data_IF_039289377535
#
_entry.id   IF_039289377535
#
_cell.length_a   1.000
_cell.length_b   1.000
_cell.length_c   1.000
_cell.angle_alpha   90.00
_cell.angle_beta   90.00
_cell.angle_gamma   90.00
#
_symmetry.space_group_name_H-M   'P 1'
#
loop_
_entity.id
_entity.type
_entity.pdbx_description
1 polymer ?
#
# COMPACT_ATOMS: atom_id res chain seq x y z
N UNK A 1 -18.54 -1.42 -37.78
CA UNK A 1 -17.99 -1.08 -36.76
C UNK A 1 -17.64 -1.96 -36.10
N UNK A 2 -16.10 -1.84 -35.56
CA UNK A 2 -15.26 -2.82 -34.88
C UNK A 2 -15.73 -2.22 -33.75
N UNK A 3 -16.13 -3.77 -32.57
CA UNK A 3 -16.57 -3.17 -30.89
C UNK A 3 -15.15 -3.24 -30.06
N UNK A 4 -14.80 -1.80 -29.71
CA UNK A 4 -13.68 -2.04 -29.56
C UNK A 4 -13.27 -2.36 -28.27
N UNK A 5 -14.35 -2.79 -27.52
CA UNK A 5 -14.84 -3.40 -25.80
C UNK A 5 -14.65 -4.83 -25.97
N UNK A 6 -14.64 -5.36 -27.06
CA UNK A 6 -14.98 -7.05 -27.45
C UNK A 6 -13.32 -7.16 -27.16
N UNK A 7 -12.64 -6.30 -28.41
CA UNK A 7 -11.30 -7.38 -28.59
C UNK A 7 -10.26 -6.91 -27.22
N UNK A 8 -10.93 -5.77 -26.74
CA UNK A 8 -9.90 -4.95 -24.95
C UNK A 8 -10.38 -6.40 -24.30
N UNK A 9 -11.63 -6.98 -23.68
CA UNK A 9 -11.53 -7.93 -23.25
C UNK A 9 -10.66 -9.43 -23.30
N UNK A 10 -10.87 -9.92 -24.74
CA UNK A 10 -9.88 -10.58 -25.75
C UNK A 10 -8.12 -10.69 -25.16
N UNK A 11 -8.06 -9.55 -25.40
CA UNK A 11 -6.61 -9.28 -25.47
C UNK A 11 -6.43 -8.39 -23.89
N UNK A 12 -7.14 -8.53 -23.24
CA UNK A 12 -7.27 -7.94 -21.35
C UNK A 12 -6.28 -8.39 -20.86
N UNK A 13 -5.67 -9.62 -20.82
CA UNK A 13 -4.75 -10.26 -19.85
C UNK A 13 -3.17 -10.24 -21.16
N UNK A 14 -2.87 -9.89 -22.56
CA UNK A 14 -1.75 -9.77 -23.37
C UNK A 14 -1.13 -8.25 -23.03
N UNK A 15 -2.43 -7.13 -22.79
CA UNK A 15 -2.75 -5.90 -22.11
C UNK A 15 -2.15 -5.73 -20.95
N UNK A 16 -2.34 -6.64 -20.01
CA UNK A 16 -2.61 -6.30 -18.66
C UNK A 16 -0.41 -7.04 -18.27
N UNK A 17 -0.48 -7.90 -19.10
CA UNK A 17 1.54 -8.46 -19.34
C UNK A 17 2.11 -7.20 -19.88
N UNK A 18 1.59 -7.04 -20.84
CA UNK A 18 2.50 -5.89 -21.72
C UNK A 18 2.76 -4.74 -20.86
N UNK A 19 1.82 -3.89 -20.28
CA UNK A 19 1.77 -3.26 -19.44
C UNK A 19 2.30 -3.49 -18.07
N UNK A 20 2.72 -4.49 -17.20
CA UNK A 20 3.33 -4.84 -16.18
C UNK A 20 4.80 -5.01 -17.06
N UNK A 21 5.23 -5.58 -18.17
CA UNK A 21 6.29 -5.46 -18.32
C UNK A 21 7.02 -4.33 -18.86
N UNK A 22 6.33 -3.17 -19.92
CA UNK A 22 6.34 -1.60 -20.04
C UNK A 22 6.91 -1.03 -18.24
N UNK A 23 5.90 -1.05 -17.23
CA UNK A 23 6.44 -0.57 -15.91
C UNK A 23 7.61 -1.02 -15.04
N UNK A 24 7.71 -2.88 -15.50
CA UNK A 24 9.33 -2.94 -14.95
C UNK A 24 10.39 -2.59 -15.59
N UNK A 25 10.23 -1.91 -17.39
CA UNK A 25 11.70 -1.59 -17.98
C UNK A 25 11.69 -0.07 -17.83
N UNK A 26 10.69 0.34 -17.48
CA UNK A 26 10.70 1.71 -16.59
C UNK A 26 11.36 2.02 -15.10
N UNK A 27 10.87 1.31 -14.70
CA UNK A 27 11.45 0.96 -13.25
C UNK A 27 12.75 0.28 -13.18
N UNK A 28 13.32 -0.26 -13.97
CA UNK A 28 15.11 -0.47 -14.28
C UNK A 28 15.66 0.49 -14.76
N UNK A 29 14.82 1.28 -15.84
CA UNK A 29 15.88 2.31 -16.51
C UNK A 29 15.93 3.71 -15.55
N UNK A 30 14.81 3.93 -14.48
CA UNK A 30 14.61 4.67 -13.73
C UNK A 30 15.74 4.59 -12.36
N UNK A 31 15.53 3.41 -12.31
CA UNK A 31 16.88 2.46 -11.68
C UNK A 31 17.78 2.80 -11.84
N UNK A 32 18.42 2.43 -13.20
CA UNK A 32 19.70 2.51 -13.52
C UNK A 32 20.13 4.48 -13.81
N UNK A 33 19.32 5.16 -13.49
CA UNK A 33 19.60 6.45 -13.88
C UNK A 33 19.77 7.21 -12.48
N UNK A 34 19.32 6.75 -11.61
CA UNK A 34 19.40 7.04 -10.00
C UNK A 34 20.49 6.33 -9.32
N UNK A 35 21.07 5.19 -9.94
CA UNK A 35 22.03 4.30 -9.18
C UNK A 35 23.20 4.45 -10.02
N UNK A 36 23.35 5.48 -11.10
CA UNK A 36 24.69 5.97 -11.45
C UNK A 36 25.22 7.74 -10.64
N UNK A 37 24.24 7.99 -10.35
CA UNK A 37 24.48 8.43 -8.63
C UNK A 37 25.21 8.37 -7.77
N UNK A 38 25.01 7.11 -7.54
CA UNK A 38 24.71 6.38 -6.06
C UNK A 38 26.51 5.26 -5.97
N UNK A 39 27.51 5.67 -5.50
CA UNK A 39 28.67 4.97 -5.10
C UNK A 39 28.10 4.22 -4.10
N UNK A 40 28.82 2.55 -4.77
CA UNK A 40 28.52 1.61 -3.16
C UNK A 40 29.06 1.90 -1.72
N UNK A 41 30.02 2.73 -2.28
CA UNK A 41 30.81 3.18 -0.78
C UNK A 41 30.12 4.19 0.20
N UNK A 42 28.83 5.35 -0.29
CA UNK A 42 27.81 5.89 0.31
C UNK A 42 26.83 5.36 0.72
N UNK A 43 26.73 3.91 0.10
CA UNK A 43 25.57 3.38 0.85
C UNK A 43 25.92 2.41 2.31
N UNK A 44 27.40 2.36 1.97
CA UNK A 44 27.97 1.58 3.17
C UNK A 44 28.48 2.67 4.04
N UNK A 45 28.99 3.65 3.83
CA UNK A 45 28.45 4.95 4.97
C UNK A 45 27.49 5.01 5.24
N UNK A 46 26.54 5.37 4.60
CA UNK A 46 25.24 5.36 5.51
C UNK A 46 24.64 4.28 6.54
N UNK A 47 25.13 2.83 5.95
CA UNK A 47 24.95 1.89 6.71
C UNK A 47 25.26 1.86 8.06
N UNK A 48 26.58 2.41 7.87
CA UNK A 48 27.55 2.75 8.90
C UNK A 48 27.30 3.48 10.04
N UNK A 49 26.56 4.87 9.55
CA UNK A 49 26.09 5.58 10.49
C UNK A 49 24.82 5.79 11.05
N UNK A 50 23.80 4.57 10.47
CA UNK A 50 22.82 4.35 10.94
C UNK A 50 23.05 4.04 12.66
N UNK A 51 22.58 4.07 13.16
CA UNK A 51 22.49 4.90 15.07
C UNK A 51 21.66 3.44 15.66
N UNK A 52 22.10 2.84 16.15
CA UNK A 52 21.32 1.51 17.31
C UNK A 52 19.62 1.87 17.91
N UNK A 53 19.69 3.02 18.45
CA UNK A 53 18.36 3.79 18.03
C UNK A 53 17.25 4.21 16.91
N UNK A 54 18.05 4.24 15.95
CA UNK A 54 17.07 4.16 14.93
C UNK A 54 16.75 2.72 14.22
N UNK A 55 17.69 2.47 14.64
CA UNK A 55 17.29 0.33 14.36
C UNK A 55 16.28 0.01 15.21
N UNK A 56 16.33 0.23 16.48
CA UNK A 56 15.23 -0.44 17.19
C UNK A 56 14.26 0.66 17.26
N UNK A 57 13.79 1.85 16.81
CA UNK A 57 13.01 2.73 16.29
C UNK A 57 11.96 2.30 14.77
N UNK A 58 12.59 1.60 14.19
CA UNK A 58 12.20 1.27 12.83
C UNK A 58 11.52 -0.45 13.26
N UNK A 59 12.25 -1.02 13.94
CA UNK A 59 11.78 -2.54 14.13
C UNK A 59 10.75 -2.27 15.36
N UNK A 60 10.74 -0.96 16.11
CA UNK A 60 9.06 -1.02 16.50
C UNK A 60 8.28 -0.22 16.19
N UNK A 61 8.43 0.25 15.08
CA UNK A 61 7.07 1.02 14.07
C UNK A 61 7.08 -0.61 13.19
N UNK A 62 7.91 -1.04 12.58
CA UNK A 62 7.64 -2.79 11.91
C UNK A 62 6.26 -3.63 12.67
N UNK A 63 6.95 -3.43 13.79
CA UNK A 63 5.98 -4.23 15.10
C UNK A 63 4.74 -3.72 15.22
N UNK A 64 4.76 -2.22 15.24
CA UNK A 64 3.41 -1.88 15.52
C UNK A 64 2.73 -1.45 14.14
N UNK A 65 3.38 -1.19 13.18
CA UNK A 65 2.39 -1.62 11.58
C UNK A 65 1.63 -2.94 11.57
N UNK A 66 2.34 -3.96 11.69
CA UNK A 66 2.00 -5.58 12.02
C UNK A 66 0.99 -5.48 12.79
N UNK A 67 1.16 -4.94 13.72
CA UNK A 67 -0.12 -4.76 14.69
C UNK A 67 -1.32 -4.46 14.54
N UNK A 68 -1.11 -3.01 13.74
CA UNK A 68 -2.23 -2.92 13.18
C UNK A 68 -2.89 -3.36 12.38
N UNK A 69 -1.98 -3.87 11.54
CA UNK A 69 -2.83 -4.84 10.35
C UNK A 69 -3.46 -5.71 11.23
N UNK A 70 -2.88 -6.46 12.17
CA UNK A 70 -3.61 -7.55 12.38
C UNK A 70 -4.95 -6.54 13.18
N UNK A 71 -4.94 -5.79 13.87
CA UNK A 71 -6.12 -5.13 14.23
C UNK A 71 -7.13 -4.98 13.15
N UNK A 72 -6.89 -4.85 12.15
CA UNK A 72 -7.79 -4.40 10.90
C UNK A 72 -8.66 -6.07 10.93
N UNK A 73 -7.96 -6.93 10.80
CA UNK A 73 -8.61 -8.32 10.60
C UNK A 73 -9.38 -8.50 11.50
N UNK A 74 -8.71 -8.67 12.97
CA UNK A 74 -9.76 -8.93 14.61
C UNK A 74 -11.35 -8.15 14.35
N UNK A 75 -10.95 -6.62 13.88
CA UNK A 75 -11.96 -5.88 13.47
C UNK A 75 -12.63 -6.27 12.39
N UNK A 76 -12.54 -7.06 11.63
CA UNK A 76 -13.33 -7.00 9.93
C UNK A 76 -13.62 -8.62 10.46
N UNK A 77 -13.44 -9.26 11.53
CA UNK A 77 -13.44 -10.57 11.77
C UNK A 77 -14.83 -10.74 13.10
N UNK A 78 -14.67 -9.44 14.02
CA UNK A 78 -15.45 -8.88 14.99
C UNK A 78 -16.83 -8.53 14.23
N UNK A 79 -17.09 -7.48 12.65
CA UNK A 79 -17.92 -7.37 11.71
C UNK A 79 -18.43 -8.41 10.99
N UNK A 80 -17.84 -8.96 10.78
CA UNK A 80 -18.89 -10.17 10.37
C UNK A 80 -19.16 -11.51 11.07
N UNK A 81 -18.93 -11.05 12.71
CA UNK A 81 -19.55 -11.81 13.78
C UNK A 81 -18.74 -13.44 13.90
N UNK A 82 -17.80 -13.29 13.62
CA UNK A 82 -16.91 -14.85 13.29
C UNK A 82 -15.57 -14.76 13.96
N UNK A 83 -15.78 -13.83 15.38
CA UNK A 83 -14.71 -13.81 16.41
C UNK A 83 -13.66 -15.15 16.52
N UNK A 84 -12.35 -14.93 15.80
CA UNK A 84 -10.94 -16.15 15.94
C UNK A 84 -10.17 -15.94 17.25
N UNK A 85 -9.44 -16.23 17.45
CA UNK A 85 -8.42 -15.54 18.55
C UNK A 85 -7.38 -14.80 17.86
N UNK A 86 -6.85 -14.00 18.69
CA UNK A 86 -5.83 -12.92 18.41
C UNK A 86 -4.59 -13.53 17.51
N UNK A 87 -3.97 -14.73 18.21
CA UNK A 87 -2.91 -15.72 17.66
C UNK A 87 -3.10 -15.90 15.83
N UNK A 88 -4.36 -16.50 15.44
CA UNK A 88 -4.64 -16.76 14.30
C UNK A 88 -5.11 -15.81 13.24
N UNK A 89 -5.32 -14.55 13.63
CA UNK A 89 -5.84 -13.22 13.00
C UNK A 89 -3.94 -12.85 12.41
N UNK A 90 -3.22 -12.94 14.13
CA UNK A 90 -1.96 -12.43 13.76
C UNK A 90 -1.21 -13.40 12.97
N UNK A 91 -1.34 -14.50 12.83
CA UNK A 91 -0.71 -15.27 12.10
C UNK A 91 -1.00 -15.12 10.16
N UNK A 92 -2.82 -15.19 10.68
CA UNK A 92 -3.00 -15.06 8.98
C UNK A 92 -2.62 -13.86 8.29
N UNK A 93 -2.61 -12.41 9.42
CA UNK A 93 -1.98 -11.09 8.76
C UNK A 93 -0.64 -11.14 8.30
N UNK A 94 0.46 -11.43 9.30
CA UNK A 94 1.58 -11.32 9.02
C UNK A 94 2.08 -12.51 7.70
N UNK A 95 1.61 -13.31 7.64
CA UNK A 95 2.55 -14.29 6.82
C UNK A 95 1.55 -13.79 5.04
N UNK A 96 0.44 -13.00 5.25
CA UNK A 96 -0.55 -12.77 4.12
C UNK A 96 0.32 -11.38 3.54
N UNK A 97 0.25 -10.71 4.96
CA UNK A 97 1.57 -9.38 4.34
C UNK A 97 2.71 -9.53 4.05
N UNK A 98 3.57 -10.31 4.61
CA UNK A 98 4.93 -10.50 4.14
C UNK A 98 4.50 -10.89 2.87
N UNK A 99 3.79 -12.16 2.19
CA UNK A 99 3.62 -12.53 1.05
C UNK A 99 3.40 -11.41 -0.07
N UNK A 100 2.59 -10.97 0.14
CA UNK A 100 2.40 -9.84 -0.57
C UNK A 100 3.08 -8.77 -0.52
N UNK A 101 3.74 -8.24 0.49
CA UNK A 101 5.05 -7.57 0.11
C UNK A 101 6.46 -8.18 -0.64
N UNK A 102 6.06 -9.00 -0.65
CA UNK A 102 7.83 -9.90 -1.06
C UNK A 102 7.38 -10.23 -2.59
N UNK A 103 6.30 -11.10 -3.08
CA UNK A 103 6.19 -11.43 -4.04
C UNK A 103 5.48 -11.13 -4.95
N UNK A 104 4.77 -9.83 -4.76
CA UNK A 104 3.22 -9.08 -5.74
C UNK A 104 2.23 -9.76 -5.23
N UNK A 105 1.52 -9.71 -6.44
CA UNK A 105 0.21 -10.22 -7.05
C UNK A 105 -0.50 -10.67 -5.23
N UNK A 106 -0.76 -9.52 -4.59
CA UNK A 106 -0.90 -9.56 -3.26
C UNK A 106 -2.50 -10.12 -2.70
N UNK A 107 -3.61 -10.06 -4.21
CA UNK A 107 -4.55 -11.01 -3.72
C UNK A 107 -4.25 -12.90 -4.60
N UNK A 108 -3.17 -13.04 -4.66
CA UNK A 108 -3.06 -14.06 -5.12
C UNK A 108 -2.55 -15.18 -4.20
N UNK A 109 -1.45 -14.10 -3.73
CA UNK A 109 -0.11 -15.11 -2.58
C UNK A 109 -0.42 -14.16 -1.22
N UNK A 110 -0.83 -13.38 -1.25
CA UNK A 110 -1.00 -12.73 0.42
C UNK A 110 -2.59 -13.42 0.94
N UNK A 111 -3.40 -13.46 -0.40
CA UNK A 111 -5.11 -13.63 -0.24
C UNK A 111 -5.19 -15.18 0.11
N UNK A 112 -4.32 -15.88 -0.63
CA UNK A 112 -4.56 -17.44 -0.26
C UNK A 112 -3.78 -17.59 1.07
N UNK A 113 -2.90 -17.40 1.46
CA UNK A 113 -2.38 -17.39 2.34
C UNK A 113 -3.23 -17.21 3.96
N UNK A 114 -4.07 -15.96 3.70
CA UNK A 114 -5.05 -15.71 4.60
C UNK A 114 -6.18 -16.18 4.32
N UNK A 115 -7.03 -16.60 3.45
CA UNK A 115 -7.66 -18.16 3.10
C UNK A 115 -7.33 -19.33 3.23
N UNK A 116 -5.81 -19.41 3.44
CA UNK A 116 -5.44 -20.88 4.03
C UNK A 116 -5.71 -21.03 5.14
N UNK A 117 -5.00 -20.29 6.07
CA UNK A 117 -5.38 -20.26 7.75
C UNK A 117 -7.14 -19.64 8.01
N UNK A 118 -7.83 -19.10 7.84
CA UNK A 118 -9.31 -18.81 7.99
C UNK A 118 -9.71 -19.89 7.51
N UNK A 119 -9.82 -20.55 6.62
CA UNK A 119 -10.35 -21.66 6.67
C UNK A 119 -10.07 -23.21 7.00
N UNK A 120 -8.29 -23.03 7.57
CA UNK A 120 -8.32 -23.60 8.63
C UNK A 120 -8.60 -23.67 9.95
N UNK A 121 -9.51 -22.60 10.22
CA UNK A 121 -10.11 -22.44 11.47
C UNK A 121 -11.55 -22.16 11.20
N UNK A 122 -11.99 -22.64 10.35
CA UNK A 122 -13.50 -23.34 10.37
C UNK A 122 -14.46 -21.69 9.32
N UNK A 123 -13.59 -20.76 8.92
CA UNK A 123 -14.62 -19.67 7.98
C UNK A 123 -14.49 -20.21 7.26
N UNK A 124 -15.60 -19.73 6.33
CA UNK A 124 -16.09 -20.07 5.34
C UNK A 124 -15.45 -19.28 3.97
N UNK A 125 -15.07 -19.87 2.68
CA UNK A 125 -14.55 -18.63 2.05
C UNK A 125 -15.60 -17.29 1.60
N UNK A 126 -16.53 -17.59 1.60
CA UNK A 126 -17.20 -15.74 1.45
C UNK A 126 -16.77 -14.88 2.49
N UNK A 127 -16.75 -15.64 3.80
CA UNK A 127 -16.09 -14.64 5.33
C UNK A 127 -15.02 -14.29 4.94
N UNK A 128 -14.09 -15.16 4.19
CA UNK A 128 -12.78 -14.60 3.81
C UNK A 128 -12.37 -13.23 3.40
N UNK A 129 -13.60 -13.34 2.21
CA UNK A 129 -13.45 -12.68 1.20
C UNK A 129 -13.59 -11.10 1.76
N UNK A 130 -14.73 -11.40 2.57
CA UNK A 130 -15.51 -10.53 3.16
C UNK A 130 -14.34 -9.64 4.05
N UNK A 131 -13.82 -10.24 5.12
CA UNK A 131 -12.49 -10.14 5.59
C UNK A 131 -11.47 -9.18 5.53
N UNK A 132 -11.09 -10.06 3.75
CA UNK A 132 -10.20 -9.31 2.91
C UNK A 132 -10.29 -7.66 2.23
N UNK A 133 -11.78 -7.63 2.53
CA UNK A 133 -12.37 -6.69 1.26
C UNK A 133 -12.60 -5.42 2.44
N UNK A 134 -13.57 -6.22 3.74
CA UNK A 134 -13.18 -4.70 5.11
C UNK A 134 -11.73 -3.87 5.56
N UNK A 135 -10.71 -4.92 5.89
CA UNK A 135 -9.21 -4.94 5.83
C UNK A 135 -8.92 -3.82 5.05
N UNK A 136 -9.34 -4.11 3.23
CA UNK A 136 -8.15 -3.34 2.32
C UNK A 136 -8.94 -1.78 2.42
N UNK A 137 -10.68 -2.05 2.42
CA UNK A 137 -10.75 -0.95 2.31
C UNK A 137 -10.23 0.31 3.60
N UNK A 138 -10.13 -0.31 4.67
CA UNK A 138 -9.80 0.38 6.22
C UNK A 138 -8.69 0.87 5.53
N UNK A 139 -7.88 -0.08 5.54
CA UNK A 139 -6.00 0.38 4.97
C UNK A 139 -6.06 1.49 4.25
N UNK A 140 -6.78 1.57 2.60
CA UNK A 140 -6.95 2.55 1.95
C UNK A 140 -7.31 3.71 2.52
N UNK A 141 -8.81 3.85 3.24
CA UNK A 141 -9.16 4.79 4.16
C UNK A 141 -8.12 5.44 5.27
N UNK A 142 -7.21 4.45 5.55
CA UNK A 142 -6.26 4.94 6.71
C UNK A 142 -4.96 5.69 5.63
N UNK A 143 -4.75 5.42 4.60
CA UNK A 143 -3.94 5.86 3.82
C UNK A 143 -4.42 7.25 3.69
N UNK A 144 -5.65 7.17 2.86
CA UNK A 144 -6.10 8.57 2.04
C UNK A 144 -5.96 9.54 3.71
N UNK A 145 -6.60 9.04 4.67
CA UNK A 145 -6.80 10.01 5.92
C UNK A 145 -5.66 10.44 5.93
N UNK A 146 -4.38 9.88 6.14
CA UNK A 146 -3.58 10.33 6.46
C UNK A 146 -2.83 11.18 5.66
N UNK A 147 -2.44 10.61 4.79
CA UNK A 147 -1.89 11.60 3.32
C UNK A 147 -2.85 12.73 3.29
N UNK A 148 -4.24 12.80 3.62
CA UNK A 148 -4.77 14.21 3.52
C UNK A 148 -4.66 15.29 4.47
N UNK A 149 -4.58 14.55 5.95
CA UNK A 149 -4.11 15.63 7.30
C UNK A 149 -2.17 15.93 6.67
N UNK A 150 -1.39 15.34 6.18
CA UNK A 150 -0.17 15.65 5.87
C UNK A 150 -0.30 16.53 4.52
N UNK A 151 -0.78 16.72 3.86
CA UNK A 151 -1.12 17.43 3.03
C UNK A 151 -1.60 19.11 3.43
N UNK A 152 -2.54 19.05 4.76
CA UNK A 152 -3.16 20.01 5.03
C UNK A 152 -2.14 20.72 6.21
N UNK A 153 -1.46 19.88 6.48
CA UNK A 153 -0.48 20.27 7.51
C UNK A 153 0.76 20.58 6.58
N UNK A 154 1.47 20.48 5.61
CA UNK A 154 2.87 20.77 5.10
C UNK A 154 2.36 22.15 4.73
N UNK A 155 1.38 23.04 4.23
CA UNK A 155 1.19 24.33 3.82
C UNK A 155 1.70 24.68 2.62
N UNK A 156 2.75 24.40 1.99
CA UNK A 156 3.46 24.29 0.63
C UNK A 156 2.82 24.07 -0.04
N UNK A 157 2.91 24.77 -1.54
CA UNK A 157 1.96 24.56 -2.89
C UNK A 157 2.51 23.25 -3.18
N UNK A 158 2.05 22.29 -3.63
CA UNK A 158 2.42 21.13 -4.61
C UNK A 158 2.06 20.99 -6.49
N UNK A 159 3.48 21.56 -6.51
CA UNK A 159 3.15 21.72 -8.11
C UNK A 159 3.36 20.33 -8.56
N UNK A 160 1.91 20.30 -9.27
CA UNK A 160 1.97 18.30 -10.21
C UNK A 160 1.53 18.83 -11.58
N UNK A 161 2.84 18.65 -12.32
CA UNK A 161 3.00 18.79 -14.23
C UNK A 161 2.01 20.24 -14.17
N UNK A 162 2.54 21.29 -13.69
CA UNK A 162 2.24 23.19 -13.85
C UNK A 162 1.09 23.05 -13.18
N UNK A 163 0.17 22.15 -12.30
CA UNK A 163 -1.01 22.57 -11.41
C UNK A 163 -0.73 22.90 -9.72
N UNK A 164 -0.61 24.16 -9.66
CA UNK A 164 0.02 24.14 -8.31
C UNK A 164 -1.58 24.43 -7.32
N UNK A 165 -1.45 22.73 -6.40
CA UNK A 165 -2.46 22.58 -5.66
C UNK A 165 -1.86 23.24 -4.21
N UNK A 166 -2.23 23.99 -3.83
CA UNK A 166 -2.26 24.53 -2.44
C UNK A 166 -3.31 24.26 -1.53
N UNK A 167 -2.87 23.96 -0.21
CA UNK A 167 -4.50 23.52 0.56
C UNK A 167 -5.23 24.62 0.93
N UNK A 168 -5.03 25.94 0.70
CA UNK A 168 -6.17 26.68 0.35
C UNK A 168 -7.10 27.04 -0.38
N UNK A 169 -6.91 26.40 -1.45
CA UNK A 169 -7.44 25.77 -2.69
C UNK A 169 -8.46 24.58 -2.53
N UNK A 170 -8.28 23.19 -1.77
CA UNK A 170 -8.90 22.75 -1.03
C UNK A 170 -10.22 22.90 0.04
N UNK A 171 -9.61 23.59 0.66
CA UNK A 171 -10.63 24.51 1.85
C UNK A 171 -11.53 25.43 1.61
N UNK A 172 -11.06 26.31 0.26
CA UNK A 172 -12.28 27.21 -0.68
C UNK A 172 -12.22 27.89 0.44
N UNK A 173 -11.08 28.41 0.83
CA UNK A 173 -10.91 29.73 1.32
C UNK A 173 -10.72 30.83 0.26
N UNK A 174 -11.43 32.27 -0.09
CA UNK A 174 -11.23 32.97 -0.26
C UNK A 174 -9.85 33.75 -0.96
N UNK A 175 -9.11 33.62 -2.25
CA UNK A 175 -8.53 34.26 -2.71
C UNK A 175 -8.02 35.63 -2.30
N UNK A 176 -7.10 36.64 -1.48
CA UNK A 176 -7.50 37.71 -0.94
C UNK A 176 -6.23 37.80 -1.61
N UNK A 177 -6.32 38.37 -2.93
CA UNK A 177 -5.56 39.24 -4.04
C UNK A 177 -4.69 39.84 -2.63
N UNK A 178 -3.34 40.09 -2.60
CA UNK A 178 -2.38 40.79 -2.53
C UNK A 178 -1.74 41.06 -3.21
N UNK A 179 -1.50 41.85 -4.83
CA UNK A 179 -0.77 42.64 -5.49
C UNK A 179 -0.26 43.88 -4.87
N UNK A 180 1.73 43.63 -4.41
CA UNK A 180 2.14 44.75 -4.43
C UNK A 180 3.47 44.11 -4.61
#
# INVERSE_FOLDING_TARGET
MRDPLGWMRRHRLVLSIAAMLLLAVLAIVALERLTQEIRFADVRSAVHALSPTQLTAAIGFTALSYLMLTLYDVVALRIIGRALPWRTAALASFTSYTLSHNLGLSLLTGGSARYRVYTAAGLDGPDVGRVIGIAGVTFWVGIAAVAGVALLLQGAPITFAGVTVTAAKVIGAPCSSNAT
#
